data_IF_196582384696
#
_entry.id   IF_196582384696
#
_cell.length_a   1.000
_cell.length_b   1.000
_cell.length_c   1.000
_cell.angle_alpha   90.00
_cell.angle_beta   90.00
_cell.angle_gamma   90.00
#
_symmetry.space_group_name_H-M   'P 1'
#
loop_
_entity.id
_entity.type
_entity.pdbx_description
1 polymer ?
#
# COMPACT_ATOMS: atom_id res chain seq x y z
N UNK A 1 42.88 12.08 40.37
CA UNK A 1 43.91 11.23 40.86
C UNK A 1 43.33 10.64 41.92
N UNK A 2 44.31 9.38 42.10
CA UNK A 2 43.89 8.95 43.19
C UNK A 2 43.32 6.76 43.15
N UNK A 3 43.73 6.01 43.26
CA UNK A 3 43.69 4.73 42.77
C UNK A 3 43.19 3.95 44.12
N UNK A 4 42.23 2.70 44.15
CA UNK A 4 42.40 1.85 44.59
C UNK A 4 41.58 0.99 44.38
N UNK A 5 41.90 -0.25 43.68
CA UNK A 5 42.71 -1.38 44.12
C UNK A 5 42.47 -2.12 45.11
N UNK A 6 41.49 -3.30 44.80
CA UNK A 6 41.77 -4.42 45.97
C UNK A 6 41.79 -5.90 44.26
N UNK A 7 42.91 -6.41 44.21
CA UNK A 7 42.93 -7.81 43.43
C UNK A 7 42.65 -9.04 44.74
N UNK A 8 41.76 -9.72 44.81
CA UNK A 8 42.33 -11.24 45.39
C UNK A 8 41.73 -12.03 44.35
N UNK A 9 42.27 -12.53 43.15
CA UNK A 9 43.35 -13.61 42.85
C UNK A 9 42.57 -15.25 43.49
N UNK A 10 42.29 -16.21 43.21
CA UNK A 10 43.12 -17.54 42.72
C UNK A 10 42.28 -18.70 43.38
N UNK A 11 42.66 -20.02 42.85
CA UNK A 11 42.95 -20.33 41.69
C UNK A 11 42.21 -21.86 41.51
N UNK A 12 42.41 -22.36 40.16
CA UNK A 12 42.82 -23.45 39.65
C UNK A 12 42.59 -24.98 40.22
N UNK A 13 42.06 -25.43 39.17
CA UNK A 13 43.15 -26.57 38.25
C UNK A 13 42.16 -28.06 37.76
N UNK A 14 42.27 -27.52 36.06
CA UNK A 14 42.75 -28.88 35.27
C UNK A 14 41.59 -30.21 35.58
N UNK A 15 41.45 -30.69 34.32
CA UNK A 15 42.31 -31.38 33.22
C UNK A 15 40.61 -31.82 32.38
N UNK A 16 41.10 -32.06 31.08
CA UNK A 16 41.61 -32.27 29.85
C UNK A 16 40.81 -33.11 28.85
N UNK A 17 40.53 -33.31 27.96
CA UNK A 17 40.09 -33.94 26.84
C UNK A 17 40.88 -33.79 25.07
N UNK A 18 41.62 -34.24 24.89
CA UNK A 18 42.41 -34.20 23.78
C UNK A 18 41.64 -34.21 22.48
N UNK A 19 41.45 -33.88 21.50
CA UNK A 19 42.13 -33.54 20.30
C UNK A 19 41.91 -34.90 19.09
N UNK A 20 42.10 -34.06 17.83
CA UNK A 20 42.14 -34.34 16.38
C UNK A 20 40.42 -34.72 15.64
N UNK A 21 39.81 -34.20 14.65
CA UNK A 21 40.35 -33.79 13.50
C UNK A 21 39.89 -33.49 12.40
N UNK A 22 40.19 -32.27 11.38
CA UNK A 22 40.10 -31.96 10.58
C UNK A 22 39.06 -33.04 9.80
N UNK A 23 37.44 -32.29 9.27
CA UNK A 23 37.36 -32.19 8.08
C UNK A 23 36.38 -31.25 7.56
N UNK A 24 37.00 -30.62 6.19
CA UNK A 24 36.35 -29.66 5.84
C UNK A 24 35.67 -30.56 4.30
N UNK A 25 33.91 -31.05 4.61
CA UNK A 25 33.26 -31.03 3.56
C UNK A 25 31.75 -30.89 3.63
N UNK A 26 31.44 -29.63 3.14
CA UNK A 26 30.02 -30.02 2.55
C UNK A 26 28.87 -29.94 3.01
N UNK A 27 28.66 -28.54 3.96
CA UNK A 27 27.34 -28.21 4.05
C UNK A 27 25.88 -28.51 3.24
N UNK A 28 25.20 -29.12 3.94
CA UNK A 28 24.14 -29.32 3.22
C UNK A 28 23.22 -28.53 2.83
N UNK A 29 22.86 -28.28 1.63
CA UNK A 29 21.44 -27.28 1.69
C UNK A 29 20.21 -27.81 1.48
N UNK A 30 19.57 -27.17 1.44
CA UNK A 30 17.67 -27.05 2.00
C UNK A 30 17.07 -27.34 2.51
N UNK A 31 16.33 -26.91 3.54
CA UNK A 31 14.98 -27.28 4.05
C UNK A 31 14.32 -25.90 4.77
N UNK A 32 13.81 -25.34 2.99
CA UNK A 32 13.08 -24.30 4.02
C UNK A 32 11.64 -24.87 4.97
N UNK A 33 10.86 -24.41 5.93
CA UNK A 33 9.87 -25.28 6.55
C UNK A 33 8.73 -24.57 5.03
N UNK A 34 7.89 -25.53 4.98
CA UNK A 34 6.94 -26.38 4.34
C UNK A 34 5.63 -24.91 4.92
N UNK A 35 5.32 -24.12 4.56
CA UNK A 35 4.26 -23.35 4.76
C UNK A 35 3.10 -23.29 4.05
N UNK A 36 1.94 -24.49 4.97
CA UNK A 36 0.68 -24.75 4.43
C UNK A 36 0.25 -24.23 3.91
N UNK A 37 -0.47 -24.44 2.45
CA UNK A 37 -1.26 -23.36 1.77
C UNK A 37 -3.13 -23.37 2.52
N UNK A 38 -3.20 -22.30 2.93
CA UNK A 38 -4.41 -21.39 3.49
C UNK A 38 -4.22 -20.34 1.98
N UNK A 39 -5.32 -20.63 1.33
CA UNK A 39 -5.80 -19.92 -0.04
C UNK A 39 -5.63 -18.03 0.48
N UNK A 40 -4.85 -17.31 0.73
CA UNK A 40 -5.11 -15.75 0.67
C UNK A 40 -5.05 -15.05 -0.37
N UNK A 41 -6.01 -13.92 -1.04
CA UNK A 41 -6.35 -13.30 -1.68
C UNK A 41 -4.76 -12.75 -2.16
N UNK A 42 -4.51 -13.26 -3.27
CA UNK A 42 -3.51 -13.36 -4.42
C UNK A 42 -3.03 -12.18 -4.75
N UNK A 43 -3.77 -10.98 -4.34
CA UNK A 43 -3.38 -9.80 -4.61
C UNK A 43 -2.48 -8.38 -3.70
N UNK A 44 -2.07 -8.92 -2.70
CA UNK A 44 -1.46 -8.08 -1.71
C UNK A 44 -0.09 -7.98 -1.98
N UNK A 45 0.58 -7.24 -2.41
CA UNK A 45 2.48 -7.16 -2.45
C UNK A 45 2.89 -6.66 -1.21
N UNK A 46 2.26 -7.36 -0.66
CA UNK A 46 2.85 -7.17 1.40
C UNK A 46 1.69 -7.32 2.43
N UNK A 47 1.91 -8.66 3.17
CA UNK A 47 0.73 -8.63 4.08
C UNK A 47 0.37 -7.82 5.36
N UNK A 48 -0.49 -7.87 5.99
CA UNK A 48 -0.98 -6.88 6.64
C UNK A 48 -0.02 -7.20 7.93
N UNK A 49 0.11 -8.10 8.26
CA UNK A 49 1.50 -7.93 9.71
C UNK A 49 2.94 -6.95 9.46
N UNK A 50 3.39 -7.30 8.16
CA UNK A 50 4.39 -6.34 7.63
C UNK A 50 3.98 -4.98 7.70
N UNK A 51 2.84 -4.75 6.80
CA UNK A 51 2.80 -3.23 6.41
C UNK A 51 2.60 -2.87 8.14
N UNK A 52 1.91 -3.50 8.98
CA UNK A 52 1.76 -2.45 10.45
C UNK A 52 2.95 -2.40 11.05
N UNK A 53 3.83 -3.46 11.22
CA UNK A 53 5.33 -3.38 11.92
C UNK A 53 6.40 -2.03 10.71
N UNK A 54 6.14 -2.04 9.47
CA UNK A 54 7.20 -1.54 8.99
C UNK A 54 6.38 0.49 9.09
N UNK A 55 5.07 0.53 9.24
CA UNK A 55 4.36 1.82 9.82
C UNK A 55 4.71 2.23 11.10
N UNK A 56 4.84 1.22 11.78
CA UNK A 56 5.14 1.08 13.25
C UNK A 56 7.03 1.89 13.44
N UNK A 57 7.65 1.47 12.45
CA UNK A 57 8.94 2.10 12.19
C UNK A 57 9.15 3.15 11.57
N UNK A 58 8.26 3.93 11.65
CA UNK A 58 7.80 5.26 11.17
C UNK A 58 7.85 5.42 9.41
N UNK A 59 7.65 4.60 8.92
CA UNK A 59 7.46 4.50 7.06
C UNK A 59 5.95 4.30 6.86
N UNK A 60 5.63 5.33 6.24
CA UNK A 60 4.37 6.17 5.15
C UNK A 60 3.89 4.73 4.65
N UNK A 61 2.76 4.75 4.57
CA UNK A 61 2.22 3.73 3.15
C UNK A 61 2.43 3.36 1.78
N UNK A 62 2.96 5.09 1.30
CA UNK A 62 3.36 4.98 0.65
C UNK A 62 4.86 5.04 0.21
N UNK A 63 5.79 4.84 1.20
CA UNK A 63 7.24 4.54 0.51
C UNK A 63 7.06 3.01 1.02
N UNK A 64 6.55 2.70 1.96
CA UNK A 64 6.24 0.87 1.99
C UNK A 64 5.65 0.32 0.65
N UNK A 65 4.94 0.90 -0.16
CA UNK A 65 4.54 0.25 -1.31
C UNK A 65 5.70 0.26 -2.64
N UNK A 66 5.98 1.66 -2.63
CA UNK A 66 6.76 1.90 -4.00
C UNK A 66 8.30 1.16 -3.24
N UNK A 67 8.87 0.78 -2.21
CA UNK A 67 9.63 0.02 -2.07
C UNK A 67 9.60 -1.65 -2.23
N UNK A 68 7.89 -2.26 -1.85
CA UNK A 68 7.58 -3.43 -2.11
C UNK A 68 7.54 -3.46 -3.78
N UNK A 69 7.20 -2.33 -4.63
CA UNK A 69 7.53 -2.73 -6.56
C UNK A 69 8.66 -3.30 -6.48
N UNK A 70 9.69 -2.20 -5.70
CA UNK A 70 11.35 -2.63 -6.47
C UNK A 70 11.69 -3.74 -5.67
N UNK A 71 11.23 -4.04 -4.31
CA UNK A 71 11.61 -5.39 -3.66
C UNK A 71 11.15 -6.50 -4.57
N UNK A 72 9.82 -6.62 -4.97
CA UNK A 72 9.23 -7.63 -6.18
C UNK A 72 10.30 -7.71 -7.47
N UNK A 73 10.49 -6.48 -8.04
CA UNK A 73 10.56 -6.05 -9.71
C UNK A 73 12.81 -6.52 -9.17
N UNK A 74 12.95 -6.72 -8.51
CA UNK A 74 14.89 -6.86 -7.45
C UNK A 74 14.52 -7.72 -7.14
N UNK A 75 13.55 -8.76 -6.35
CA UNK A 75 13.60 -9.80 -5.70
C UNK A 75 14.49 -10.03 -4.88
N UNK A 76 14.33 -8.71 -3.87
CA UNK A 76 14.59 -8.07 -2.31
C UNK A 76 13.73 -8.19 -1.72
N UNK A 77 13.98 -8.06 -0.47
CA UNK A 77 12.68 -7.89 0.79
C UNK A 77 12.26 -6.31 0.81
N UNK A 78 11.45 -6.12 1.26
CA UNK A 78 10.86 -4.59 1.42
C UNK A 78 11.89 -3.71 2.61
N UNK A 79 12.09 -4.67 3.29
CA UNK A 79 12.91 -4.39 4.72
C UNK A 79 14.27 -3.86 4.39
N UNK A 80 14.78 -4.46 3.16
CA UNK A 80 16.46 -3.85 2.59
C UNK A 80 15.99 -2.69 1.78
N UNK A 81 15.03 -2.18 1.00
CA UNK A 81 14.82 -1.30 0.17
C UNK A 81 14.65 -0.24 0.70
N UNK A 82 13.97 -0.45 1.98
CA UNK A 82 13.14 0.59 2.87
C UNK A 82 14.81 1.01 3.79
N UNK A 83 15.60 0.29 4.42
CA UNK A 83 16.45 0.67 4.86
C UNK A 83 17.72 1.26 4.22
N UNK A 84 17.83 0.96 2.79
CA UNK A 84 19.10 1.33 1.90
C UNK A 84 18.36 3.21 1.71
N UNK A 85 16.82 3.35 1.34
CA UNK A 85 16.26 4.40 0.96
C UNK A 85 16.96 5.51 2.41
N UNK A 86 15.97 4.88 3.72
CA UNK A 86 16.50 5.67 4.73
C UNK A 86 18.50 6.63 5.14
N UNK A 87 19.25 4.88 5.26
CA UNK A 87 19.96 5.80 5.18
C UNK A 87 21.00 6.26 4.64
N UNK A 88 20.94 6.22 3.00
CA UNK A 88 21.35 6.64 2.21
C UNK A 88 21.22 7.91 1.86
N UNK A 89 19.87 8.51 2.65
CA UNK A 89 18.66 9.62 2.25
C UNK A 89 18.47 9.76 0.78
N UNK A 90 18.26 8.97 0.29
CA UNK A 90 18.12 8.32 -1.26
C UNK A 90 16.92 9.13 -1.89
N UNK A 91 16.59 9.56 -3.22
CA UNK A 91 15.86 9.80 -3.72
C UNK A 91 14.83 8.65 -4.05
N UNK A 92 13.79 7.81 -4.29
CA UNK A 92 13.28 6.96 -4.81
C UNK A 92 13.60 6.39 -5.96
N UNK A 93 14.05 6.87 -7.05
CA UNK A 93 15.12 7.15 -8.43
C UNK A 93 16.02 6.21 -8.04
N UNK A 94 17.12 6.97 -7.80
CA UNK A 94 18.49 6.55 -6.79
C UNK A 94 18.24 4.73 -6.21
N UNK A 95 17.35 5.00 -5.00
CA UNK A 95 17.25 3.41 -5.15
C UNK A 95 16.87 2.18 -5.87
N UNK A 96 15.77 3.17 -6.52
CA UNK A 96 15.06 1.92 -7.54
C UNK A 96 16.55 1.29 -8.33
N UNK A 97 17.27 2.43 -8.51
CA UNK A 97 18.24 2.13 -9.87
C UNK A 97 18.97 1.31 -9.42
N UNK A 98 19.56 1.91 -7.54
CA UNK A 98 20.45 0.94 -7.24
C UNK A 98 20.47 -1.11 -7.48
N UNK A 99 19.11 -1.08 -7.20
CA UNK A 99 18.26 -2.32 -7.52
C UNK A 99 18.11 -2.92 -8.69
N UNK A 100 18.41 -1.88 -9.94
CA UNK A 100 18.20 -2.33 -11.42
C UNK A 100 16.83 -2.14 -11.60
N UNK A 101 15.74 -1.56 -11.04
CA UNK A 101 14.17 -0.99 -11.27
C UNK A 101 14.52 0.51 -11.57
N UNK A 102 13.57 -0.03 -12.81
CA UNK A 102 13.47 1.19 -13.78
C UNK A 102 11.77 1.61 -12.90
N UNK A 103 12.20 2.08 -12.10
CA UNK A 103 11.05 3.43 -11.35
C UNK A 103 9.59 4.37 -12.43
N UNK A 104 10.26 4.43 -13.79
CA UNK A 104 9.64 4.92 -14.40
C UNK A 104 8.04 4.56 -14.72
N UNK A 105 8.20 3.07 -14.90
CA UNK A 105 7.44 1.92 -14.84
C UNK A 105 6.98 1.67 -14.12
N UNK A 106 6.79 2.01 -12.76
CA UNK A 106 6.21 1.54 -11.80
C UNK A 106 5.31 2.93 -11.26
N UNK A 107 5.72 4.17 -11.26
CA UNK A 107 5.37 5.17 -11.24
C UNK A 107 3.96 5.42 -12.18
N UNK A 108 3.95 4.69 -13.61
CA UNK A 108 3.06 4.77 -15.03
C UNK A 108 1.98 4.42 -14.26
N UNK A 109 1.76 2.94 -13.32
CA UNK A 109 0.80 2.39 -12.96
C UNK A 109 -0.01 3.49 -12.67
N UNK A 110 0.22 4.40 -11.76
CA UNK A 110 -0.56 4.58 -10.68
C UNK A 110 -1.95 5.86 -11.29
N UNK A 111 -1.89 5.97 -12.39
CA UNK A 111 -2.48 6.97 -13.17
C UNK A 111 -3.01 6.53 -14.23
N UNK A 112 -3.36 5.28 -14.98
CA UNK A 112 -4.46 4.68 -15.92
C UNK A 112 -5.74 5.01 -15.28
N UNK A 113 -6.31 4.92 -14.06
CA UNK A 113 -7.59 5.04 -14.25
C UNK A 113 -7.96 6.30 -14.03
N UNK A 114 -7.10 7.38 -13.37
CA UNK A 114 -7.25 8.48 -13.14
C UNK A 114 -7.31 9.65 -14.41
N UNK A 115 -5.89 9.37 -15.84
CA UNK A 115 -6.35 9.29 -17.33
C UNK A 115 -7.40 8.89 -17.68
N UNK A 116 -7.65 7.50 -17.37
CA UNK A 116 -9.27 7.24 -18.23
C UNK A 116 -10.40 7.93 -17.63
N UNK A 117 -10.68 8.36 -16.31
CA UNK A 117 -11.63 9.41 -15.98
C UNK A 117 -11.32 10.68 -16.55
N UNK A 118 -10.74 11.16 -16.53
CA UNK A 118 -10.40 12.73 -17.25
C UNK A 118 -10.57 12.87 -18.54
N UNK A 119 -10.02 11.79 -19.60
CA UNK A 119 -10.24 11.30 -20.65
C UNK A 119 -11.77 11.64 -21.16
N UNK A 120 -12.40 10.73 -20.07
CA UNK A 120 -13.87 10.39 -20.49
C UNK A 120 -15.19 11.94 -19.12
N UNK A 121 -14.44 12.74 -18.94
CA UNK A 121 -15.07 13.20 -17.99
C UNK A 121 -16.56 13.65 -18.03
N UNK A 122 -17.17 13.68 -18.89
CA UNK A 122 -18.49 14.21 -19.41
C UNK A 122 -19.13 12.70 -19.03
N UNK A 123 -18.65 11.76 -19.48
CA UNK A 123 -19.44 10.59 -19.51
C UNK A 123 -19.50 9.81 -17.79
N UNK A 124 -18.50 9.94 -17.10
CA UNK A 124 -18.30 10.13 -15.81
C UNK A 124 -19.48 11.07 -15.07
N UNK A 125 -19.50 12.17 -15.32
CA UNK A 125 -20.25 13.05 -15.27
C UNK A 125 -21.96 12.76 -14.80
N UNK A 126 -21.56 12.60 -16.13
CA UNK A 126 -23.49 11.60 -16.08
C UNK A 126 -23.53 10.38 -15.81
N UNK A 127 -22.79 9.52 -15.50
CA UNK A 127 -23.50 8.11 -15.18
C UNK A 127 -22.87 8.67 -13.09
N UNK A 128 -22.28 9.40 -12.96
CA UNK A 128 -22.59 9.87 -11.37
C UNK A 128 -23.50 10.27 -11.49
N UNK A 129 -23.98 11.09 -12.50
CA UNK A 129 -25.37 11.89 -12.14
C UNK A 129 -26.66 10.47 -11.62
N UNK A 130 -26.70 9.67 -13.30
CA UNK A 130 -27.65 8.60 -13.11
C UNK A 130 -27.43 7.80 -11.65
N UNK A 131 -26.68 7.78 -11.35
CA UNK A 131 -26.59 7.17 -10.27
C UNK A 131 -26.50 7.56 -8.94
N UNK A 132 -26.13 8.98 -8.62
CA UNK A 132 -26.67 9.61 -7.37
C UNK A 132 -27.65 10.62 -7.28
N UNK A 133 -28.34 10.87 -8.51
CA UNK A 133 -29.10 11.88 -8.49
C UNK A 133 -28.81 13.48 -8.52
N UNK A 134 -27.37 13.59 -8.42
CA UNK A 134 -27.07 14.86 -8.38
C UNK A 134 -27.52 15.07 -9.81
N UNK A 135 -27.62 16.13 -10.11
CA UNK A 135 -27.03 16.53 -11.87
C UNK A 135 -26.05 17.04 -11.81
N UNK A 136 -25.48 17.08 -13.52
CA UNK A 136 -23.90 17.06 -13.86
C UNK A 136 -23.13 18.43 -13.43
N UNK A 137 -24.13 19.46 -13.11
CA UNK A 137 -23.77 20.90 -12.81
C UNK A 137 -23.36 20.86 -11.28
N UNK A 138 -23.88 19.96 -10.46
CA UNK A 138 -23.57 19.90 -8.94
C UNK A 138 -22.46 19.06 -8.88
N UNK A 139 -21.86 18.45 -9.99
CA UNK A 139 -21.27 17.43 -9.84
C UNK A 139 -20.02 18.37 -10.19
N UNK A 140 -19.97 19.11 -11.17
CA UNK A 140 -18.86 19.94 -11.62
C UNK A 140 -18.56 20.81 -10.49
N UNK A 141 -19.48 21.36 -9.94
CA UNK A 141 -19.21 22.38 -8.50
C UNK A 141 -18.64 21.63 -7.42
N UNK A 142 -18.52 20.14 -7.60
CA UNK A 142 -17.70 19.73 -6.04
C UNK A 142 -16.22 19.43 -6.66
N UNK A 143 -16.11 19.44 -8.26
CA UNK A 143 -14.41 19.01 -8.38
C UNK A 143 -13.97 20.32 -8.85
N UNK A 144 -14.83 21.57 -8.96
CA UNK A 144 -14.53 23.18 -9.00
C UNK A 144 -13.58 23.25 -7.52
N UNK A 145 -14.86 23.09 -6.77
CA UNK A 145 -13.94 22.88 -5.06
C UNK A 145 -12.60 22.13 -4.40
N UNK A 146 -12.10 21.43 -5.90
CA UNK A 146 -11.27 20.29 -5.58
C UNK A 146 -11.20 18.71 -5.53
N UNK A 147 -12.49 18.18 -5.17
CA UNK A 147 -13.04 16.95 -4.65
C UNK A 147 -12.19 16.60 -6.25
N UNK A 148 -11.61 15.24 -6.55
CA UNK A 148 -11.08 14.57 -7.34
C UNK A 148 -12.29 13.59 -8.13
N UNK A 149 -12.33 13.01 -9.32
CA UNK A 149 -13.60 12.68 -9.97
C UNK A 149 -13.53 11.31 -9.05
N UNK A 150 -12.40 10.69 -9.46
CA UNK A 150 -11.59 9.62 -8.85
C UNK A 150 -13.00 9.12 -7.18
N UNK A 151 -12.71 10.04 -6.57
CA UNK A 151 -13.35 10.28 -5.16
C UNK A 151 -15.01 10.57 -5.86
N UNK A 152 -15.35 11.41 -6.70
CA UNK A 152 -17.02 11.54 -7.06
C UNK A 152 -17.29 9.93 -7.07
N UNK A 153 -16.91 8.99 -8.01
CA UNK A 153 -17.33 7.81 -7.91
C UNK A 153 -17.73 7.14 -6.75
N UNK A 154 -16.31 6.84 -6.10
CA UNK A 154 -16.50 5.88 -5.04
C UNK A 154 -17.27 6.45 -3.84
N UNK A 155 -17.51 8.06 -3.58
CA UNK A 155 -18.47 8.67 -2.74
C UNK A 155 -19.56 8.53 -3.03
N UNK A 156 -19.99 8.49 -4.66
CA UNK A 156 -21.37 7.46 -5.21
C UNK A 156 -21.87 6.55 -4.15
N UNK A 157 -20.71 5.21 -4.96
CA UNK A 157 -21.03 4.36 -4.66
C UNK A 157 -20.86 3.60 -3.03
N UNK A 158 -20.28 4.55 -2.11
CA UNK A 158 -20.92 4.73 -0.26
C UNK A 158 -21.70 5.37 -0.39
N UNK A 159 -21.90 6.37 -0.57
CA UNK A 159 -23.56 7.04 -0.35
C UNK A 159 -24.92 6.12 -0.38
N UNK A 160 -24.77 5.50 -2.09
CA UNK A 160 -25.21 4.36 -2.09
C UNK A 160 -25.47 2.81 -1.42
N UNK A 161 -24.17 2.43 -1.21
CA UNK A 161 -23.99 1.55 0.34
C UNK A 161 -25.02 1.96 1.34
N UNK A 162 -24.26 3.21 2.00
CA UNK A 162 -25.50 3.86 2.97
C UNK A 162 -26.41 4.11 3.18
N UNK A 163 -26.91 4.18 1.96
CA UNK A 163 -28.24 4.70 1.66
C UNK A 163 -28.47 6.39 2.40
N UNK A 164 -27.38 6.59 1.95
CA UNK A 164 -27.34 8.55 2.31
C UNK A 164 -27.57 9.02 1.13
N UNK A 165 -27.62 10.46 0.93
CA UNK A 165 -27.10 11.29 -0.12
C UNK A 165 -25.77 11.38 -0.60
N UNK A 166 -25.38 11.66 -1.37
CA UNK A 166 -23.79 11.77 -2.31
C UNK A 166 -23.07 13.51 -1.77
N UNK A 167 -24.07 14.31 -1.40
CA UNK A 167 -23.58 15.60 -0.56
C UNK A 167 -23.09 15.59 0.94
N UNK A 168 -23.97 14.43 1.27
CA UNK A 168 -23.34 13.95 2.68
C UNK A 168 -21.81 13.71 2.56
N UNK A 169 -21.64 12.68 1.76
CA UNK A 169 -20.13 12.56 1.89
C UNK A 169 -19.64 13.16 1.17
N UNK A 170 -19.91 14.52 0.12
CA UNK A 170 -18.91 15.37 -0.13
C UNK A 170 -18.53 16.13 1.27
N UNK A 171 -19.66 16.74 1.47
CA UNK A 171 -19.50 17.19 3.18
C UNK A 171 -18.39 17.25 3.89
N UNK A 172 -18.63 15.39 4.00
CA UNK A 172 -17.73 14.91 5.36
C UNK A 172 -15.93 15.21 4.59
N UNK A 173 -15.87 15.05 3.31
CA UNK A 173 -14.69 15.06 2.50
C UNK A 173 -14.00 16.62 2.91
N UNK A 174 -14.88 17.09 2.12
CA UNK A 174 -14.53 18.43 2.46
C UNK A 174 -14.35 19.29 3.84
N UNK A 175 -14.67 18.75 5.13
CA UNK A 175 -14.39 18.45 6.63
C UNK A 175 -12.83 18.07 6.52
N UNK A 176 -12.71 17.41 5.72
CA UNK A 176 -10.80 16.91 5.58
C UNK A 176 -11.02 14.96 6.02
N UNK A 177 -12.11 14.84 6.30
CA UNK A 177 -12.32 13.12 6.07
C UNK A 177 -11.55 12.11 4.89
N UNK A 178 -11.23 11.51 5.19
CA UNK A 178 -10.45 10.33 4.61
C UNK A 178 -11.44 9.55 4.19
N UNK A 179 -11.70 8.74 3.32
CA UNK A 179 -12.31 7.72 2.65
C UNK A 179 -12.68 6.60 3.99
N UNK A 180 -11.56 5.88 4.67
CA UNK A 180 -11.68 5.08 5.59
C UNK A 180 -12.40 5.64 6.76
N UNK A 181 -12.20 7.00 7.12
CA UNK A 181 -12.78 7.73 8.51
C UNK A 181 -14.49 7.58 7.96
N UNK A 182 -14.86 8.31 6.91
CA UNK A 182 -16.42 8.49 6.64
C UNK A 182 -16.72 6.92 6.66
N UNK A 183 -16.23 5.66 6.05
CA UNK A 183 -16.86 4.39 5.91
C UNK A 183 -17.07 4.06 7.82
N UNK A 184 -16.26 4.55 8.45
CA UNK A 184 -16.32 3.62 9.54
C UNK A 184 -17.05 4.76 10.36
N UNK A 185 -17.58 5.86 9.68
CA UNK A 185 -18.74 6.58 10.61
C UNK A 185 -20.18 6.37 9.83
N UNK A 186 -20.25 5.72 9.13
CA UNK A 186 -21.02 5.14 8.05
C UNK A 186 -21.61 3.99 8.57
N UNK A 187 -20.53 3.46 9.12
CA UNK A 187 -20.87 1.91 9.46
C UNK A 187 -21.23 1.24 8.34
N UNK A 188 -20.40 1.03 7.15
CA UNK A 188 -20.92 0.53 5.84
C UNK A 188 -20.04 -0.33 5.62
N UNK A 189 -20.07 -1.24 5.45
CA UNK A 189 -19.66 -2.56 4.76
C UNK A 189 -18.85 -2.47 3.52
N UNK A 190 -17.18 -2.56 3.62
CA UNK A 190 -16.25 -2.68 2.69
C UNK A 190 -16.62 -3.14 1.20
N UNK A 191 -17.89 -4.73 1.39
CA UNK A 191 -18.02 -5.29 -0.13
C UNK A 191 -19.09 -4.62 -0.39
N UNK A 192 -19.88 -4.35 0.34
CA UNK A 192 -21.32 -3.70 -0.27
C UNK A 192 -20.87 -1.67 -0.82
N UNK A 193 -19.81 -1.28 -0.44
CA UNK A 193 -18.92 -0.29 -1.50
C UNK A 193 -18.61 -0.61 -2.44
N UNK A 194 -17.87 -1.77 -2.67
CA UNK A 194 -17.14 -2.51 -3.47
C UNK A 194 -18.11 -2.80 -5.12
N UNK A 195 -18.94 -3.72 -4.10
CA UNK A 195 -20.22 -4.24 -5.40
C UNK A 195 -20.96 -2.60 -5.94
N UNK A 196 -20.86 -1.72 -5.33
CA UNK A 196 -21.55 -0.36 -5.74
C UNK A 196 -20.67 0.38 -6.62
N UNK A 197 -19.08 0.20 -6.36
CA UNK A 197 -18.26 0.80 -6.91
C UNK A 197 -18.25 0.03 -8.55
N UNK A 198 -17.93 -1.13 -8.11
CA UNK A 198 -17.85 -2.16 -9.09
C UNK A 198 -18.92 -1.83 -10.36
N UNK A 199 -20.14 -1.74 -9.96
CA UNK A 199 -20.87 -1.78 -10.97
C UNK A 199 -21.27 -0.35 -11.95
N UNK A 200 -20.95 0.68 -10.83
CA UNK A 200 -20.49 1.79 -11.30
C UNK A 200 -19.38 2.33 -12.99
N UNK A 201 -18.27 1.72 -12.35
CA UNK A 201 -16.88 1.48 -12.58
C UNK A 201 -17.12 1.00 -14.02
N UNK A 202 -18.02 -0.37 -13.93
CA UNK A 202 -18.12 -1.10 -15.33
C UNK A 202 -19.31 -0.69 -16.21
N UNK A 203 -20.27 0.42 -15.65
CA UNK A 203 -20.98 1.11 -16.53
C UNK A 203 -20.56 1.97 -17.79
N UNK A 204 -19.42 2.65 -16.30
CA UNK A 204 -18.64 4.66 -16.86
C UNK A 204 -17.83 3.35 -18.24
N UNK A 205 -17.45 1.91 -17.61
CA UNK A 205 -16.19 1.78 -19.21
C UNK A 205 -17.18 1.07 -20.15
N UNK A 206 -18.12 0.92 -20.12
CA UNK A 206 -19.45 0.27 -21.12
C UNK A 206 -19.83 1.07 -22.10
N UNK A 207 -20.02 2.42 -21.40
CA UNK A 207 -20.39 3.83 -22.01
C UNK A 207 -18.96 4.37 -22.85
N UNK A 208 -18.45 4.76 -21.99
CA UNK A 208 -16.62 5.17 -22.99
C UNK A 208 -16.67 4.23 -23.81
N UNK A 209 -16.47 2.77 -23.69
CA UNK A 209 -16.01 2.30 -24.87
C UNK A 209 -17.12 2.07 -26.77
N UNK A 210 -18.15 2.26 -26.13
CA UNK A 210 -19.00 2.73 -27.51
C UNK A 210 -19.17 3.98 -28.25
N UNK A 211 -19.01 5.05 -27.20
CA UNK A 211 -18.28 6.11 -27.75
C UNK A 211 -16.84 6.54 -28.69
N UNK A 212 -15.76 5.95 -29.04
CA UNK A 212 -15.10 5.44 -29.50
C UNK A 212 -15.57 4.96 -30.93
#
# INVERSE_FOLDING_TARGET
>A
MNRKLILVLSFYIILMGAASSANAETAPKGQSPAQEHKHEHHHRMIDESLMKSLQEQGFTKKEIFIAAHIAKFSNNQVADVLTFYKNNYSSWEKTAHQYGVDIEKIKKHQHHMDKFLESNKQIVLQKVSDYSGKSPKVLQGYLDKGIPLRFLISGAAMAKAANKDLGEIIQMKEQGKSFPEIKKELNVDKEQIHKELKKLVDEIQKEARKTK
#
